data_IF_469309422564
#
_entry.id   IF_469309422564
#
_cell.length_a   1.000
_cell.length_b   1.000
_cell.length_c   1.000
_cell.angle_alpha   90.00
_cell.angle_beta   90.00
_cell.angle_gamma   90.00
#
_symmetry.space_group_name_H-M   'P 1'
#
loop_
_entity.id
_entity.type
_entity.pdbx_description
1 polymer ?
#
# COMPACT_ATOMS: atom_id res chain seq x y z
N UNK A 1 -8.65 -64.56 4.65
CA UNK A 1 -9.12 -63.20 3.41
C UNK A 1 -8.01 -61.70 4.07
N UNK A 2 -7.18 -61.26 4.48
CA UNK A 2 -6.11 -60.96 3.01
C UNK A 2 -6.69 -59.55 2.10
N UNK A 3 -6.39 -58.46 2.79
CA UNK A 3 -6.26 -57.21 2.12
C UNK A 3 -4.80 -56.35 3.19
N UNK A 4 -3.89 -56.40 2.40
CA UNK A 4 -3.11 -55.77 1.04
C UNK A 4 -3.37 -54.21 1.65
N UNK A 5 -2.67 -53.12 2.48
CA UNK A 5 -0.97 -52.50 1.76
C UNK A 5 -0.91 -51.61 2.88
N UNK A 6 0.08 -51.35 3.11
CA UNK A 6 0.81 -51.03 3.68
C UNK A 6 1.05 -49.89 2.63
N UNK A 7 0.59 -47.86 3.39
CA UNK A 7 0.94 -47.03 2.74
C UNK A 7 1.93 -46.39 3.61
N UNK A 8 3.39 -46.52 3.32
CA UNK A 8 4.38 -45.58 3.87
C UNK A 8 4.14 -44.28 3.23
N UNK A 9 3.19 -43.45 4.10
CA UNK A 9 3.16 -41.86 4.21
C UNK A 9 4.24 -41.16 4.26
N UNK A 10 5.47 -41.06 3.48
CA UNK A 10 6.51 -40.37 2.75
C UNK A 10 6.20 -38.55 3.01
N UNK A 11 5.40 -38.19 4.05
CA UNK A 11 5.20 -36.85 3.88
C UNK A 11 6.71 -36.57 4.94
N UNK A 12 7.88 -36.34 3.96
CA UNK A 12 9.20 -35.76 4.47
C UNK A 12 9.80 -35.19 3.57
N UNK A 13 9.32 -34.13 3.31
CA UNK A 13 10.35 -33.74 1.92
C UNK A 13 10.10 -32.16 1.47
N UNK A 14 8.77 -31.94 1.33
CA UNK A 14 8.22 -30.57 0.69
C UNK A 14 7.39 -29.73 1.48
N UNK A 15 6.85 -29.49 2.61
CA UNK A 15 6.06 -29.17 3.61
C UNK A 15 7.13 -28.02 4.54
N UNK A 16 8.41 -27.91 4.24
CA UNK A 16 9.02 -27.44 4.67
C UNK A 16 9.04 -25.44 4.32
N UNK A 17 9.45 -26.54 2.59
CA UNK A 17 9.58 -24.82 1.86
C UNK A 17 8.38 -23.94 1.93
N UNK A 18 7.19 -24.72 1.68
CA UNK A 18 5.77 -23.71 1.94
C UNK A 18 5.45 -22.96 2.88
N UNK A 19 5.59 -23.59 4.03
CA UNK A 19 5.74 -22.55 5.44
C UNK A 19 6.78 -21.34 5.16
N UNK A 20 7.72 -21.80 4.88
CA UNK A 20 8.88 -20.54 4.90
C UNK A 20 8.43 -20.01 3.96
N UNK A 21 7.99 -20.08 2.82
CA UNK A 21 7.80 -18.89 2.23
C UNK A 21 6.06 -17.91 2.42
N UNK A 22 5.53 -18.90 2.96
CA UNK A 22 3.99 -18.35 3.36
C UNK A 22 4.68 -17.14 4.37
N UNK A 23 5.74 -17.83 5.63
CA UNK A 23 6.24 -17.26 6.60
C UNK A 23 6.39 -15.11 5.83
N UNK A 24 7.82 -15.61 5.11
CA UNK A 24 8.02 -14.51 4.40
C UNK A 24 7.12 -13.93 4.25
N UNK A 25 6.10 -14.11 3.26
CA UNK A 25 5.52 -12.89 2.39
C UNK A 25 4.48 -12.44 3.51
N UNK A 26 4.28 -12.88 4.57
CA UNK A 26 3.32 -12.36 5.53
C UNK A 26 4.10 -11.34 6.69
N UNK A 27 5.50 -11.49 6.42
CA UNK A 27 6.50 -10.44 6.89
C UNK A 27 6.23 -9.72 5.79
N UNK A 28 6.75 -9.49 4.70
CA UNK A 28 6.83 -8.94 3.71
C UNK A 28 5.35 -7.96 3.63
N UNK A 29 4.34 -8.51 3.91
CA UNK A 29 2.68 -7.72 4.04
C UNK A 29 2.68 -7.13 4.89
N UNK A 30 3.49 -7.30 5.96
CA UNK A 30 3.02 -6.99 7.63
C UNK A 30 4.12 -5.19 7.49
N UNK A 31 5.30 -5.61 6.67
CA UNK A 31 6.33 -4.12 6.61
C UNK A 31 5.54 -3.17 5.21
N UNK A 32 4.78 -3.69 4.40
CA UNK A 32 4.43 -2.79 3.75
C UNK A 32 3.41 -2.24 4.36
N UNK A 33 2.52 -3.17 5.39
CA UNK A 33 1.77 -2.68 5.45
C UNK A 33 1.61 -1.35 6.77
N UNK A 34 2.83 -1.43 7.51
CA UNK A 34 3.17 -0.67 8.41
C UNK A 34 3.64 0.65 7.33
N UNK A 35 4.68 0.38 6.48
CA UNK A 35 4.52 2.05 5.89
C UNK A 35 3.59 2.49 5.21
N UNK A 36 2.57 2.15 4.47
CA UNK A 36 1.81 2.57 3.82
C UNK A 36 0.67 3.27 5.22
N UNK A 37 0.60 2.88 6.49
CA UNK A 37 -0.23 3.04 7.63
C UNK A 37 0.52 4.58 8.05
N UNK A 38 1.97 4.58 8.12
CA UNK A 38 2.41 5.49 8.79
C UNK A 38 2.46 7.04 7.37
N UNK A 39 2.88 6.40 6.32
CA UNK A 39 2.26 7.43 5.02
C UNK A 39 1.02 8.18 5.00
N UNK A 40 -0.43 7.37 5.31
CA UNK A 40 -1.17 8.22 4.99
C UNK A 40 -1.86 8.84 6.50
N UNK A 41 -1.04 8.53 7.86
CA UNK A 41 -1.09 9.40 8.93
C UNK A 41 -0.12 10.29 8.79
N UNK A 42 0.53 10.64 8.01
CA UNK A 42 1.74 11.93 7.85
C UNK A 42 0.56 13.10 7.39
N UNK A 43 0.57 14.00 8.33
CA UNK A 43 0.10 15.61 8.08
C UNK A 43 0.50 15.82 6.79
N UNK A 44 -0.38 16.52 5.77
CA UNK A 44 0.49 17.53 4.75
C UNK A 44 0.24 18.60 4.72
N UNK A 45 1.10 19.59 4.48
CA UNK A 45 1.08 20.69 4.08
C UNK A 45 -0.44 21.14 3.55
N UNK A 46 -0.62 22.53 3.55
CA UNK A 46 -2.25 22.84 3.43
C UNK A 46 -1.84 23.09 1.48
N UNK A 47 -0.75 23.65 1.37
CA UNK A 47 -0.54 23.63 -0.11
C UNK A 47 -0.29 21.99 -1.08
N UNK A 48 -0.67 20.91 -0.37
CA UNK A 48 0.05 19.86 -1.01
C UNK A 48 -0.42 19.44 -2.73
N UNK A 49 -1.55 20.00 -2.82
CA UNK A 49 -2.07 19.83 -4.44
C UNK A 49 -1.50 20.72 -5.34
N UNK A 50 -0.27 21.90 -4.95
CA UNK A 50 0.37 22.73 -5.73
C UNK A 50 1.79 21.91 -5.95
N UNK A 51 2.40 21.01 -4.90
CA UNK A 51 3.31 20.49 -4.88
C UNK A 51 3.50 19.63 -6.18
N UNK A 52 4.67 19.27 -6.84
CA UNK A 52 5.02 18.32 -7.83
C UNK A 52 5.09 17.00 -6.84
N UNK A 53 5.55 16.04 -7.60
CA UNK A 53 5.67 14.45 -7.17
C UNK A 53 7.39 14.46 -6.57
N UNK A 54 8.27 15.43 -6.79
CA UNK A 54 9.79 15.27 -6.46
C UNK A 54 9.48 16.17 -4.76
N UNK A 55 8.33 17.08 -4.90
CA UNK A 55 8.21 17.70 -3.56
C UNK A 55 7.76 17.23 -2.64
N UNK A 56 6.68 16.55 -2.94
CA UNK A 56 5.86 15.57 -2.45
C UNK A 56 6.40 14.25 -1.54
N UNK A 57 7.36 13.90 -2.36
CA UNK A 57 8.93 12.52 -1.99
C UNK A 57 9.60 13.10 -1.02
N UNK A 58 9.91 14.39 -1.16
CA UNK A 58 11.06 14.99 -0.24
C UNK A 58 10.93 15.43 0.95
N UNK A 59 9.39 15.81 1.22
CA UNK A 59 8.58 16.35 2.33
C UNK A 59 8.30 14.62 2.92
N UNK A 60 7.61 13.72 2.32
CA UNK A 60 7.84 12.53 2.76
C UNK A 60 8.54 11.87 3.42
N UNK A 61 10.32 12.02 2.52
CA UNK A 61 11.23 11.48 3.66
C UNK A 61 12.08 12.39 4.31
N UNK A 62 11.22 13.84 5.13
CA UNK A 62 12.21 14.29 5.87
C UNK A 62 13.40 15.04 5.16
N UNK A 63 13.71 14.87 3.96
CA UNK A 63 15.13 15.42 3.76
C UNK A 63 14.16 16.63 2.75
N UNK A 64 12.93 17.38 2.43
CA UNK A 64 12.71 18.54 2.16
C UNK A 64 13.46 19.64 3.20
N UNK A 65 13.54 20.72 2.51
CA UNK A 65 14.13 21.73 3.02
C UNK A 65 13.05 22.01 4.60
N UNK A 66 12.18 21.32 4.99
CA UNK A 66 11.46 22.26 5.82
C UNK A 66 11.96 22.33 7.07
N UNK A 67 12.93 22.39 7.68
CA UNK A 67 13.13 23.03 8.47
C UNK A 67 12.90 24.77 9.15
N UNK A 68 12.26 24.97 7.40
CA UNK A 68 11.58 26.45 7.82
C UNK A 68 10.57 26.18 7.53
N UNK A 69 9.05 25.24 8.20
CA UNK A 69 8.24 27.10 8.18
C UNK A 69 6.91 25.71 7.41
N UNK A 70 7.49 24.55 6.96
CA UNK A 70 6.02 23.72 6.35
C UNK A 70 5.37 22.76 7.17
N UNK A 71 4.74 22.90 8.42
CA UNK A 71 5.04 21.81 9.48
C UNK A 71 3.60 20.99 8.42
N UNK A 72 3.41 19.63 8.17
CA UNK A 72 2.35 18.98 7.96
C UNK A 72 0.74 19.35 8.89
N UNK A 73 0.00 20.10 8.48
CA UNK A 73 -1.01 20.09 9.05
C UNK A 73 -2.60 19.92 8.50
N UNK A 74 -2.88 19.35 7.39
CA UNK A 74 -3.55 18.80 6.99
C UNK A 74 -3.82 17.37 6.79
N UNK A 75 -4.74 16.82 7.38
CA UNK A 75 -5.08 15.34 7.54
C UNK A 75 -5.44 15.01 5.91
N UNK A 76 -4.68 13.38 5.21
CA UNK A 76 -5.22 13.12 3.76
C UNK A 76 -6.90 12.85 3.90
N UNK A 77 -7.33 13.08 3.04
CA UNK A 77 -8.86 12.46 2.87
C UNK A 77 -8.96 11.50 1.81
N UNK A 78 -8.19 11.50 0.68
CA UNK A 78 -8.38 11.04 -0.29
C UNK A 78 -6.80 10.25 -0.48
N UNK A 79 -6.61 9.28 -1.35
CA UNK A 79 -5.87 8.39 -1.66
C UNK A 79 -6.07 7.61 -2.83
N UNK A 80 -5.04 6.81 -3.84
CA UNK A 80 -4.84 6.19 -5.00
C UNK A 80 -3.88 5.22 -4.75
N UNK A 81 -4.02 3.92 -5.40
CA UNK A 81 -2.48 3.20 -5.13
C UNK A 81 -1.47 3.32 -5.76
N UNK A 82 -2.06 4.30 -7.08
CA UNK A 82 -0.83 5.31 -8.04
C UNK A 82 0.17 6.11 -6.79
N UNK A 83 -0.65 6.77 -6.38
CA UNK A 83 0.12 7.67 -5.03
C UNK A 83 1.00 7.03 -3.91
N UNK A 84 0.14 5.82 -3.39
CA UNK A 84 1.24 5.10 -2.44
C UNK A 84 2.62 4.53 -3.06
N UNK A 85 2.18 3.85 -4.34
CA UNK A 85 3.32 3.40 -4.89
C UNK A 85 4.41 4.62 -5.34
N UNK A 86 3.94 5.82 -5.47
CA UNK A 86 5.18 6.57 -5.98
C UNK A 86 5.42 7.00 -4.67
N UNK A 87 4.82 7.72 -4.32
CA UNK A 87 4.94 8.53 -3.12
C UNK A 87 5.47 7.85 -1.55
N UNK A 88 4.74 7.00 -1.44
CA UNK A 88 4.79 5.87 -0.51
C UNK A 88 6.58 4.77 -0.30
N UNK A 89 6.09 4.59 -2.10
CA UNK A 89 7.27 3.27 -1.89
C UNK A 89 8.37 4.32 -3.01
N UNK A 90 8.32 5.03 -3.65
CA UNK A 90 9.43 5.74 -4.10
C UNK A 90 9.63 5.24 -5.54
N UNK A 91 8.25 4.33 -5.94
CA UNK A 91 8.70 3.83 -7.35
C UNK A 91 7.65 4.68 -8.58
N UNK A 92 8.32 3.76 -9.55
CA UNK A 92 7.76 4.37 -10.83
C UNK A 92 6.49 4.20 -11.30
N UNK A 93 5.28 5.31 -11.53
CA UNK A 93 3.94 4.72 -12.24
C UNK A 93 4.28 3.76 -13.08
N UNK A 94 5.03 3.79 -14.35
CA UNK A 94 4.78 2.48 -15.04
C UNK A 94 5.17 1.12 -14.86
N UNK A 95 6.12 1.05 -13.61
CA UNK A 95 6.44 -0.05 -13.07
C UNK A 95 5.55 -0.76 -12.26
N UNK A 96 4.06 -0.52 -11.65
CA UNK A 96 2.84 -0.72 -11.30
C UNK A 96 2.28 -1.73 -12.00
N UNK A 97 2.39 -2.89 -11.15
CA UNK A 97 1.23 -3.91 -12.02
C UNK A 97 0.08 -4.32 -11.08
N UNK A 98 -0.62 -5.75 -11.93
CA UNK A 98 -1.81 -5.96 -11.64
C UNK A 98 -1.96 -6.88 -10.31
N UNK A 99 -0.34 -7.42 -9.73
CA UNK A 99 -0.53 -7.77 -8.72
C UNK A 99 -0.16 -6.84 -7.17
N UNK A 100 0.82 -5.75 -7.16
CA UNK A 100 0.87 -4.79 -6.90
C UNK A 100 -0.16 -4.22 -6.25
N UNK A 101 -0.88 -4.05 -7.07
CA UNK A 101 -2.53 -3.21 -6.94
C UNK A 101 -3.44 -3.72 -6.59
N UNK A 102 -3.56 -4.94 -6.01
CA UNK A 102 -4.33 -5.81 -5.36
C UNK A 102 -3.51 -6.25 -4.09
N UNK A 103 -2.65 -6.34 -3.73
CA UNK A 103 -1.61 -5.98 -2.40
C UNK A 103 -2.10 -4.52 -1.62
N UNK A 104 -1.94 -3.86 -2.18
CA UNK A 104 -2.09 -2.10 -2.17
C UNK A 104 -3.71 -2.22 -1.68
N UNK A 105 -4.44 -3.00 -2.22
CA UNK A 105 -6.08 -2.98 -2.17
C UNK A 105 -6.12 -3.69 -0.92
N UNK A 106 -5.35 -5.08 -0.69
CA UNK A 106 -5.47 -5.66 0.53
C UNK A 106 -4.94 -5.13 2.04
N UNK A 107 -3.83 -4.19 1.74
CA UNK A 107 -3.34 -3.28 2.39
C UNK A 107 -4.47 -2.99 3.26
N UNK A 108 -4.45 -1.71 2.21
CA UNK A 108 -5.76 -0.60 2.61
C UNK A 108 -7.59 -1.54 3.21
N UNK A 109 -7.88 -2.21 2.88
CA UNK A 109 -8.82 -3.49 3.74
C UNK A 109 -8.74 -3.17 4.87
N UNK A 110 -7.54 -3.59 5.51
CA UNK A 110 -7.08 -4.20 7.08
C UNK A 110 -6.96 -2.53 7.56
N UNK A 111 -7.14 -1.90 7.00
CA UNK A 111 -6.45 -0.32 7.66
C UNK A 111 -8.58 0.45 7.71
N UNK A 112 -8.41 0.00 9.52
CA UNK A 112 -9.58 0.26 9.59
C UNK A 112 -10.36 1.79 9.12
N UNK A 113 -9.27 3.08 9.18
CA UNK A 113 -10.02 4.40 8.83
C UNK A 113 -9.82 4.72 7.84
N UNK A 114 -10.04 3.38 6.98
CA UNK A 114 -9.69 3.96 5.20
C UNK A 114 -10.93 2.93 4.92
N UNK A 115 -11.80 3.29 3.72
CA UNK A 115 -12.83 2.87 2.86
C UNK A 115 -13.04 3.15 1.36
N UNK A 116 -13.64 2.32 0.85
CA UNK A 116 -13.13 2.35 -0.95
C UNK A 116 -14.30 3.77 -0.88
N UNK A 117 -13.74 4.41 -1.74
CA UNK A 117 -14.02 5.92 -1.90
C UNK A 117 -15.59 5.61 -2.67
N UNK A 118 -17.16 6.04 -2.16
CA UNK A 118 -18.39 5.93 -2.83
C UNK A 118 -18.86 7.66 -3.24
N UNK A 119 -17.98 8.59 -3.12
CA UNK A 119 -18.29 9.81 -3.50
C UNK A 119 -18.91 9.72 -5.42
N UNK A 120 -18.69 8.42 -5.98
CA UNK A 120 -18.53 8.28 -7.39
C UNK A 120 -19.15 6.92 -7.37
N UNK A 121 -20.07 6.93 -8.49
CA UNK A 121 -20.18 5.20 -8.77
C UNK A 121 -19.68 4.21 -9.28
N UNK A 122 -18.65 4.98 -9.84
CA UNK A 122 -17.62 3.60 -10.27
C UNK A 122 -16.47 3.86 -8.88
N UNK A 123 -15.94 4.83 -8.07
CA UNK A 123 -15.43 4.56 -6.72
C UNK A 123 -13.86 5.32 -7.18
N UNK A 124 -14.36 6.45 -8.12
CA UNK A 124 -13.07 7.03 -8.57
C UNK A 124 -13.24 8.59 -8.28
N UNK A 125 -11.95 9.04 -8.18
CA UNK A 125 -11.65 10.64 -7.98
C UNK A 125 -10.41 10.59 -9.22
N UNK A 126 -10.26 12.29 -8.78
CA UNK A 126 -9.24 12.63 -10.15
C UNK A 126 -8.06 13.16 -8.88
N UNK A 127 -7.12 13.18 -9.36
CA UNK A 127 -5.81 12.81 -8.83
C UNK A 127 -4.80 14.46 -9.61
N UNK A 128 -4.19 15.34 -8.59
CA UNK A 128 -3.75 15.88 -9.90
C UNK A 128 -2.50 15.78 -10.63
N UNK A 129 -1.61 14.64 -10.00
CA UNK A 129 -0.56 13.98 -10.65
C UNK A 129 -0.53 12.71 -11.28
N UNK A 130 -2.10 11.86 -11.09
CA UNK A 130 -2.53 10.62 -11.43
C UNK A 130 -3.55 10.12 -12.18
N UNK A 131 -4.47 11.37 -12.33
CA UNK A 131 -5.35 11.58 -13.58
C UNK A 131 -6.83 11.20 -12.80
N UNK A 132 -7.52 10.27 -13.34
CA UNK A 132 -8.75 9.16 -12.62
C UNK A 132 -8.47 7.94 -12.15
N UNK A 133 -8.34 7.92 -11.04
CA UNK A 133 -8.27 6.91 -10.00
C UNK A 133 -9.12 6.39 -9.24
N UNK A 134 -9.06 4.88 -8.98
CA UNK A 134 -10.01 4.53 -8.00
C UNK A 134 -9.63 4.69 -6.67
N UNK A 135 -9.95 5.52 -5.35
CA UNK A 135 -9.77 6.12 -4.31
C UNK A 135 -10.35 5.66 -3.18
N UNK A 136 -9.83 5.46 -2.39
CA UNK A 136 -10.10 5.62 -0.81
C UNK A 136 -10.44 6.55 -0.26
N UNK A 137 -11.24 6.76 0.59
CA UNK A 137 -11.60 8.20 1.68
C UNK A 137 -11.15 7.65 3.04
N UNK A 138 -10.23 8.52 3.51
CA UNK A 138 -10.55 8.51 4.99
C UNK A 138 -12.05 8.60 5.83
N UNK A 139 -12.46 7.27 7.04
CA UNK A 139 -13.92 7.60 7.41
C UNK A 139 -13.91 8.89 8.27
#
# INVERSE_FOLDING_TARGET
MLYHRGEKLYLEGDDAIQAVAEQADAMETDEREGLVRQYLDTLLPDNWDELDIFERRNFLNGTGVADIGKQGTVQRKLVCNLEIWCECFGKDPSALKKVDSYELGSIMQKLESWEKYTGTRQGTSNFTHYGKQRAYSRK
#
